data_IF_306898440985
#
_entry.id   IF_306898440985
#
_cell.length_a   1.000
_cell.length_b   1.000
_cell.length_c   1.000
_cell.angle_alpha   90.00
_cell.angle_beta   90.00
_cell.angle_gamma   90.00
#
_symmetry.space_group_name_H-M   'P 1'
#
loop_
_entity.id
_entity.type
_entity.pdbx_description
1 polymer ?
#
# COMPACT_ATOMS: atom_id res chain seq x y z
N UNK A 1 -2.04 19.26 -1.02
CA UNK A 1 -3.54 18.87 -1.17
C UNK A 1 -3.60 17.58 -1.06
N UNK A 2 -4.31 17.14 0.24
CA UNK A 2 -4.50 15.72 0.60
C UNK A 2 -5.37 15.17 -0.68
N UNK A 3 -5.04 13.72 -0.78
CA UNK A 3 -5.64 12.90 -1.53
C UNK A 3 -5.69 11.58 -0.49
N UNK A 4 -7.35 11.36 -0.25
CA UNK A 4 -7.65 10.24 -0.04
C UNK A 4 -6.71 8.46 -0.51
N UNK A 5 -6.65 7.62 -0.08
CA UNK A 5 -6.30 6.76 -0.27
C UNK A 5 -7.26 5.99 -0.84
N UNK A 6 -7.32 5.50 -1.87
CA UNK A 6 -8.24 4.50 -2.62
C UNK A 6 -9.22 3.90 -1.63
N UNK A 7 -10.37 3.47 -1.15
CA UNK A 7 -11.06 2.01 -0.35
C UNK A 7 -10.58 0.89 -1.41
N UNK A 8 -10.64 -0.25 -0.67
CA UNK A 8 -10.08 -1.73 -1.39
C UNK A 8 -11.34 -2.51 -1.95
N UNK A 9 -10.44 -2.54 -3.02
CA UNK A 9 -11.45 -3.57 -4.47
C UNK A 9 -11.75 -4.83 -3.77
N UNK A 10 -12.91 -5.19 -4.52
CA UNK A 10 -13.18 -6.38 -3.65
C UNK A 10 -12.37 -7.29 -3.39
N UNK A 11 -11.65 -7.81 -4.54
CA UNK A 11 -10.57 -8.94 -4.11
C UNK A 11 -9.74 -8.37 -2.88
N UNK A 12 -8.95 -7.87 -2.80
CA UNK A 12 -8.34 -7.12 -1.44
C UNK A 12 -9.30 -7.25 -0.03
N UNK A 13 -10.35 -6.84 -0.16
CA UNK A 13 -11.30 -6.82 1.23
C UNK A 13 -11.58 -8.01 1.22
N UNK A 14 -12.29 -9.04 0.38
CA UNK A 14 -12.18 -10.56 0.78
C UNK A 14 -11.26 -11.08 1.62
N UNK A 15 -10.07 -11.32 0.52
CA UNK A 15 -8.88 -11.26 1.19
C UNK A 15 -8.55 -10.73 2.71
N UNK A 16 -8.53 -9.78 2.59
CA UNK A 16 -8.52 -9.03 4.40
C UNK A 16 -9.94 -9.72 5.04
N UNK A 17 -10.70 -10.32 5.09
CA UNK A 17 -11.44 -10.58 5.84
C UNK A 17 -11.58 -12.06 5.88
N UNK A 18 -10.85 -12.93 5.23
CA UNK A 18 -10.59 -14.43 4.95
C UNK A 18 -9.30 -14.51 6.29
N UNK A 19 -8.65 -13.35 5.91
CA UNK A 19 -7.28 -13.69 6.78
C UNK A 19 -7.72 -13.20 8.22
N UNK A 20 -8.41 -12.35 8.28
CA UNK A 20 -8.53 -12.03 9.58
C UNK A 20 -9.74 -13.04 10.26
N UNK A 21 -10.43 -13.43 9.94
CA UNK A 21 -11.26 -14.90 10.24
C UNK A 21 -10.74 -15.51 10.41
N UNK A 22 -9.44 -16.39 9.34
CA UNK A 22 -8.79 -17.50 10.04
C UNK A 22 -7.91 -17.51 11.19
N UNK A 23 -6.86 -15.64 11.12
CA UNK A 23 -6.64 -15.83 12.12
C UNK A 23 -6.81 -15.32 13.55
N UNK A 24 -7.77 -14.97 13.68
CA UNK A 24 -8.74 -15.04 14.66
C UNK A 24 -9.53 -16.65 15.29
N UNK A 25 -9.64 -17.13 14.40
CA UNK A 25 -10.24 -18.80 15.02
C UNK A 25 -8.71 -19.46 15.14
N UNK A 26 -7.30 -19.51 14.44
CA UNK A 26 -6.68 -19.52 15.18
C UNK A 26 -6.34 -19.25 16.27
N UNK A 27 -6.18 -17.85 16.75
CA UNK A 27 -5.37 -17.24 17.97
C UNK A 27 -6.39 -17.99 18.95
N UNK A 28 -7.85 -17.95 18.43
CA UNK A 28 -8.94 -18.55 19.83
C UNK A 28 -8.53 -20.16 19.95
N UNK A 29 -8.19 -20.72 19.46
CA UNK A 29 -8.22 -22.27 19.26
C UNK A 29 -6.46 -22.65 20.16
N UNK A 30 -6.01 -21.92 19.73
CA UNK A 30 -4.92 -21.98 20.70
C UNK A 30 -4.67 -21.06 21.77
N UNK A 31 -5.33 -20.40 21.95
CA UNK A 31 -5.40 -19.45 23.52
C UNK A 31 -6.50 -20.96 24.16
N UNK A 32 -7.28 -21.49 23.92
CA UNK A 32 -7.87 -22.52 24.29
C UNK A 32 -7.43 -23.72 24.64
N UNK A 33 -5.89 -23.93 23.96
CA UNK A 33 -5.27 -25.55 24.01
C UNK A 33 -4.77 -25.77 25.14
N UNK A 34 -4.74 -24.63 26.43
CA UNK A 34 -3.99 -25.08 27.21
C UNK A 34 -2.33 -25.11 27.15
N UNK A 35 -1.81 -24.90 26.12
CA UNK A 35 -0.54 -25.00 25.79
C UNK A 35 0.58 -23.79 26.76
N UNK A 36 1.28 -24.16 26.99
CA UNK A 36 1.91 -23.12 27.95
C UNK A 36 2.87 -22.05 27.17
N UNK A 37 2.94 -21.61 26.24
CA UNK A 37 4.03 -20.91 24.93
C UNK A 37 2.89 -20.37 24.19
N UNK A 38 1.51 -20.20 24.10
CA UNK A 38 0.59 -19.89 22.98
C UNK A 38 1.15 -18.52 23.34
N UNK A 39 1.54 -17.51 24.30
CA UNK A 39 1.69 -16.17 24.07
C UNK A 39 2.33 -15.52 23.05
N UNK A 40 3.75 -16.06 22.71
CA UNK A 40 4.91 -15.76 21.56
C UNK A 40 3.89 -16.02 19.87
N UNK A 41 3.35 -17.28 19.51
CA UNK A 41 2.59 -16.53 18.71
C UNK A 41 1.28 -16.11 17.91
N UNK A 42 0.68 -16.15 19.46
CA UNK A 42 -0.35 -14.66 19.47
C UNK A 42 0.04 -13.27 19.20
N UNK A 43 0.73 -13.56 20.08
CA UNK A 43 1.31 -11.67 19.77
C UNK A 43 2.14 -11.49 18.62
N UNK A 44 3.29 -12.32 17.75
CA UNK A 44 3.48 -11.98 16.53
C UNK A 44 2.12 -11.92 15.54
N UNK A 45 1.33 -12.62 15.75
CA UNK A 45 0.25 -13.12 14.74
C UNK A 45 -0.61 -11.59 14.79
N UNK A 46 -0.74 -11.40 15.93
CA UNK A 46 -1.59 -9.98 16.11
C UNK A 46 -0.65 -8.76 15.63
N UNK A 47 1.07 -8.77 15.89
CA UNK A 47 1.98 -7.70 15.50
C UNK A 47 1.65 -7.65 13.91
N UNK A 48 1.89 -8.60 13.33
CA UNK A 48 1.56 -8.99 11.72
C UNK A 48 0.38 -8.35 11.06
N UNK A 49 -1.01 -8.17 11.84
CA UNK A 49 -1.87 -7.71 11.60
C UNK A 49 -1.87 -6.30 11.68
N UNK A 50 -1.47 -5.71 13.16
CA UNK A 50 -1.29 -4.16 12.96
C UNK A 50 -0.17 -4.12 12.05
N UNK A 51 0.67 -4.35 11.80
CA UNK A 51 1.60 -4.16 11.15
C UNK A 51 1.30 -3.60 9.67
N UNK A 52 0.23 -4.97 9.10
CA UNK A 52 -0.13 -4.57 8.08
C UNK A 52 -1.22 -3.36 8.27
N UNK A 53 -2.16 -3.31 9.06
CA UNK A 53 -2.98 -1.80 9.06
C UNK A 53 -2.14 -0.50 9.28
N UNK A 54 -0.91 -0.61 9.95
CA UNK A 54 -0.20 0.56 9.94
C UNK A 54 0.82 1.16 8.99
N UNK A 55 0.29 0.22 7.72
CA UNK A 55 1.19 0.44 6.34
C UNK A 55 0.24 1.11 5.34
N UNK A 56 -0.96 1.10 5.32
CA UNK A 56 -2.25 1.82 4.70
C UNK A 56 -1.70 2.80 4.52
N UNK A 57 -1.19 3.72 3.28
CA UNK A 57 -0.44 5.14 3.12
C UNK A 57 -1.85 6.30 2.95
N UNK A 58 -1.24 7.67 3.55
CA UNK A 58 -1.77 8.94 3.08
C UNK A 58 -0.90 9.26 1.86
N UNK A 59 -1.14 9.83 1.18
CA UNK A 59 -1.04 10.85 -0.30
C UNK A 59 -1.43 12.07 -0.42
N UNK A 60 -0.38 12.76 0.17
CA UNK A 60 0.14 14.07 -0.16
C UNK A 60 0.83 15.25 -1.19
N UNK A 61 -0.14 15.80 -1.87
CA UNK A 61 0.79 16.44 -3.00
C UNK A 61 1.27 17.76 -2.04
N UNK A 62 2.35 18.62 -2.15
CA UNK A 62 2.46 19.86 -1.08
C UNK A 62 4.06 19.96 -1.40
N UNK A 63 3.75 21.35 -1.99
CA UNK A 63 5.19 22.58 -2.36
C UNK A 63 5.94 21.87 -3.65
N UNK A 64 5.05 21.08 -4.63
CA UNK A 64 5.64 20.37 -6.08
C UNK A 64 6.58 18.91 -5.45
N UNK A 65 6.19 18.47 -4.29
CA UNK A 65 6.45 17.05 -4.14
C UNK A 65 5.17 16.08 -3.39
N UNK A 66 5.22 14.99 -4.05
CA UNK A 66 4.47 14.05 -3.32
C UNK A 66 5.12 13.55 -2.64
N UNK A 67 4.20 13.27 -1.06
CA UNK A 67 4.27 12.63 0.25
C UNK A 67 3.53 11.40 0.14
N UNK A 68 4.31 10.70 0.21
CA UNK A 68 3.66 8.83 0.28
C UNK A 68 3.83 8.43 2.03
N UNK A 69 2.92 8.51 3.10
CA UNK A 69 3.29 8.05 4.44
C UNK A 69 2.46 7.27 4.84
N UNK A 70 3.01 7.04 6.01
CA UNK A 70 2.40 5.52 6.97
C UNK A 70 3.50 6.02 8.06
N UNK A 71 3.02 4.95 9.26
CA UNK A 71 3.74 5.10 10.01
C UNK A 71 4.76 4.44 10.15
N UNK A 72 5.91 4.02 9.48
CA UNK A 72 7.09 3.54 8.77
C UNK A 72 7.79 4.29 8.30
N UNK A 73 7.26 4.54 6.99
CA UNK A 73 7.81 5.19 6.12
C UNK A 73 7.29 6.72 5.63
N UNK A 74 7.80 7.74 5.37
CA UNK A 74 7.48 9.31 4.82
C UNK A 74 8.57 9.29 3.67
N UNK A 75 8.35 9.05 2.37
CA UNK A 75 8.79 8.53 0.82
C UNK A 75 8.42 10.49 0.32
N UNK A 76 9.16 11.23 0.14
CA UNK A 76 9.21 12.67 -0.65
C UNK A 76 9.60 12.08 -2.07
N UNK A 77 8.76 12.65 -2.59
CA UNK A 77 9.07 12.78 -4.50
C UNK A 77 8.78 13.80 -5.19
N UNK A 78 10.06 14.14 -5.16
CA UNK A 78 10.15 15.84 -6.02
C UNK A 78 9.06 15.73 -7.27
N UNK A 79 8.16 16.48 -7.55
CA UNK A 79 7.56 16.63 -9.00
C UNK A 79 8.49 16.31 -10.13
N UNK A 80 9.63 17.78 -9.98
CA UNK A 80 10.15 17.78 -11.28
C UNK A 80 11.28 16.20 -11.50
N UNK A 81 11.28 14.94 -10.93
CA UNK A 81 12.25 14.04 -10.62
C UNK A 81 10.74 13.00 -11.23
N UNK A 82 9.97 13.48 -11.68
CA UNK A 82 8.69 12.02 -11.93
C UNK A 82 8.67 12.25 -13.58
N UNK A 83 9.27 11.40 -14.14
CA UNK A 83 9.41 11.64 -15.75
C UNK A 83 7.68 10.85 -16.52
N UNK A 84 7.59 9.82 -15.88
CA UNK A 84 6.23 9.79 -16.06
C UNK A 84 5.45 9.27 -14.92
N UNK A 85 3.91 9.58 -15.17
CA UNK A 85 2.14 9.34 -14.35
C UNK A 85 1.49 8.42 -15.14
N UNK A 86 1.44 7.52 -14.60
CA UNK A 86 0.29 6.74 -15.40
C UNK A 86 -0.75 6.10 -14.83
N UNK A 87 -2.25 5.72 -15.63
CA UNK A 87 -2.35 5.14 -14.46
C UNK A 87 -3.30 3.30 -15.50
N UNK A 88 -2.96 2.62 -14.28
CA UNK A 88 -2.53 1.22 -14.52
C UNK A 88 -3.73 0.18 -14.19
N UNK A 89 -4.66 0.30 -15.05
CA UNK A 89 -5.96 -0.67 -14.51
C UNK A 89 -5.64 -2.33 -14.62
N UNK A 90 -4.53 -2.06 -15.38
CA UNK A 90 -4.16 -4.31 -16.18
C UNK A 90 -4.02 -4.49 -14.83
N UNK A 91 -3.71 -5.55 -14.27
CA UNK A 91 -2.75 -6.50 -13.46
C UNK A 91 -1.88 -7.20 -14.21
N UNK A 92 -0.68 -7.27 -14.60
CA UNK A 92 0.34 -7.90 -14.71
C UNK A 92 1.26 -8.67 -13.56
N UNK A 93 1.39 -9.88 -13.99
CA UNK A 93 2.18 -10.42 -13.15
C UNK A 93 3.00 -9.59 -12.59
N UNK A 94 3.11 -9.78 -11.32
CA UNK A 94 4.25 -8.93 -10.61
C UNK A 94 4.28 -10.08 -9.24
N UNK A 95 5.66 -10.02 -9.05
CA UNK A 95 6.41 -10.75 -7.82
C UNK A 95 6.37 -9.90 -7.00
N UNK A 96 6.03 -10.49 -5.42
CA UNK A 96 6.76 -9.80 -4.41
C UNK A 96 7.60 -9.95 -3.74
N UNK A 97 8.80 -9.22 -3.77
CA UNK A 97 10.51 -8.90 -3.50
C UNK A 97 10.64 -8.99 -1.65
N UNK A 98 9.26 -8.32 -1.14
CA UNK A 98 9.40 -8.18 0.33
C UNK A 98 8.27 -7.36 0.04
N UNK A 99 7.24 -7.73 1.40
CA UNK A 99 5.95 -6.84 1.62
C UNK A 99 4.51 -7.57 1.62
N UNK A 100 3.99 -7.21 1.90
CA UNK A 100 2.55 -7.30 2.31
C UNK A 100 1.54 -7.52 0.68
N UNK A 101 0.49 -8.53 0.48
CA UNK A 101 -0.16 -8.37 -0.02
C UNK A 101 -1.32 -9.43 -0.23
N UNK A 102 -2.67 -8.38 -0.39
CA UNK A 102 -4.04 -8.94 0.43
C UNK A 102 -4.59 -8.99 1.80
N UNK A 103 -3.75 -7.93 2.59
CA UNK A 103 -4.52 -8.21 3.77
C UNK A 103 -4.02 -6.37 4.02
N UNK A 104 -5.52 -5.17 3.97
CA UNK A 104 -5.78 -4.29 3.64
C UNK A 104 -5.04 -3.68 2.33
N UNK A 105 -4.38 -3.78 1.45
CA UNK A 105 -3.69 -4.02 0.26
C UNK A 105 -2.16 -4.54 -0.08
N UNK A 106 -1.52 -4.11 -0.98
CA UNK A 106 0.12 -4.76 -1.14
C UNK A 106 0.94 -3.25 -0.77
N UNK A 107 1.97 -3.98 -0.28
CA UNK A 107 2.95 -2.37 0.54
C UNK A 107 4.08 -3.40 0.64
N UNK A 108 5.11 -2.70 0.53
CA UNK A 108 6.42 -2.80 -0.09
C UNK A 108 7.25 -2.80 -1.14
N UNK A 109 7.80 -4.05 -1.39
CA UNK A 109 8.80 -4.15 -2.60
C UNK A 109 8.49 -5.02 -3.69
N UNK A 110 8.02 -4.89 -4.65
CA UNK A 110 7.53 -5.74 -5.82
C UNK A 110 8.92 -5.58 -6.99
N UNK A 111 8.52 -6.89 -8.01
CA UNK A 111 9.92 -6.60 -9.75
C UNK A 111 11.01 -6.34 -9.15
N UNK A 112 11.90 -6.26 -7.63
CA UNK A 112 12.82 -5.86 -7.40
C UNK A 112 12.83 -4.85 -6.54
N UNK A 113 11.99 -3.70 -7.11
CA UNK A 113 12.95 -2.14 -6.59
C UNK A 113 11.60 -1.28 -6.71
N UNK A 114 10.42 -1.62 -7.15
CA UNK A 114 9.09 -1.53 -7.15
C UNK A 114 8.70 -1.09 -5.96
N UNK A 115 8.52 0.17 -5.25
CA UNK A 115 7.38 0.67 -3.88
C UNK A 115 6.46 0.37 -4.00
N UNK A 116 5.89 -0.34 -3.91
CA UNK A 116 4.13 -0.06 -3.77
C UNK A 116 3.32 0.38 -1.95
N UNK A 117 2.31 1.29 -2.87
CA UNK A 117 1.40 1.22 -1.53
C UNK A 117 -0.12 1.15 -1.88
N UNK A 118 -0.49 0.17 -2.71
CA UNK A 118 -1.87 0.27 -3.29
C UNK A 118 -2.59 -0.49 -2.58
N UNK A 119 -3.49 0.20 -2.05
CA UNK A 119 -5.02 -0.49 -1.58
C UNK A 119 -5.87 -1.09 -2.55
N UNK A 120 -5.98 -0.80 -3.76
CA UNK A 120 -7.11 -1.09 -4.53
C UNK A 120 -6.09 -1.18 -6.17
N UNK A 121 -5.80 -1.95 -6.29
CA UNK A 121 -5.27 -2.69 -7.71
C UNK A 121 -6.13 -1.73 -9.19
N UNK A 122 -6.96 -1.78 -9.10
CA UNK A 122 -7.94 -1.46 -9.92
C UNK A 122 -7.53 0.58 -10.04
N UNK A 123 -7.47 0.98 -9.21
CA UNK A 123 -7.05 2.91 -8.96
C UNK A 123 -5.59 3.00 -8.94
N UNK A 124 -4.68 1.93 -9.41
CA UNK A 124 -3.11 2.28 -9.50
C UNK A 124 -2.25 3.08 -10.28
N UNK A 125 -1.95 4.19 -9.66
CA UNK A 125 -1.50 4.98 -10.19
C UNK A 125 0.09 4.54 -10.78
N UNK A 126 0.95 4.36 -11.19
CA UNK A 126 2.01 4.13 -11.65
C UNK A 126 3.07 5.86 -11.39
N UNK A 127 4.08 5.80 -10.90
CA UNK A 127 5.25 7.28 -11.01
C UNK A 127 6.65 6.70 -11.22
N UNK A 128 7.09 6.78 -12.40
CA UNK A 128 8.41 6.44 -13.12
C UNK A 128 9.26 7.73 -12.95
N UNK A 129 10.22 7.42 -11.30
CA UNK A 129 11.21 8.22 -11.33
C UNK A 129 12.75 7.98 -11.60
N UNK A 130 13.71 8.83 -11.85
CA UNK A 130 15.23 8.21 -12.10
C UNK A 130 15.54 6.72 -11.59
N UNK A 131 15.41 6.45 -9.81
CA UNK A 131 15.73 6.08 -9.91
C UNK A 131 14.61 4.50 -9.18
N UNK A 132 13.52 4.47 -8.50
CA UNK A 132 12.72 4.25 -8.35
C UNK A 132 11.18 4.40 -9.17
N UNK A 133 10.47 2.79 -8.73
CA UNK A 133 8.80 3.61 -9.71
C UNK A 133 8.25 3.18 -8.32
N UNK A 134 7.01 3.83 -8.05
CA UNK A 134 5.96 3.82 -7.31
C UNK A 134 4.82 3.77 -7.47
N UNK A 135 4.40 2.89 -7.01
CA UNK A 135 2.65 2.75 -7.45
C UNK A 135 1.60 3.11 -5.80
N UNK A 136 0.81 3.63 -6.44
CA UNK A 136 -0.09 4.13 -4.97
C UNK A 136 -1.56 4.27 -5.67
N UNK A 137 -2.55 3.94 -4.95
CA UNK A 137 -3.94 4.18 -5.56
C UNK A 137 -4.46 4.96 -4.44
N UNK A 138 -4.90 6.33 -5.24
CA UNK A 138 -5.45 7.69 -4.69
C UNK A 138 -7.09 7.31 -5.22
N UNK A 139 -7.83 7.55 -3.86
CA UNK A 139 -9.56 7.32 -4.59
C UNK A 139 -10.01 7.99 -5.94
N UNK A 140 -9.34 9.54 -6.15
CA UNK A 140 -9.55 9.85 -7.84
C UNK A 140 -8.52 10.05 -8.37
N UNK A 141 -7.78 8.41 -9.29
CA UNK A 141 -7.02 8.72 -10.26
C UNK A 141 -6.49 9.66 -10.97
N UNK A 142 -7.67 9.62 -11.54
CA UNK A 142 -7.51 10.74 -12.86
C UNK A 142 -7.05 12.17 -12.26
N UNK A 143 -7.79 12.99 -11.15
CA UNK A 143 -7.75 13.84 -10.48
C UNK A 143 -5.95 14.34 -10.14
N UNK A 144 -5.58 13.16 -9.32
CA UNK A 144 -4.16 12.86 -8.94
C UNK A 144 -2.97 13.00 -9.86
N UNK A 145 -3.41 12.66 -11.50
CA UNK A 145 -2.60 12.38 -12.58
C UNK A 145 -2.67 13.94 -12.79
N UNK A 146 -3.74 14.60 -13.22
CA UNK A 146 -3.72 15.88 -13.60
C UNK A 146 -3.29 17.22 -12.72
N UNK A 147 -3.10 16.69 -11.18
CA UNK A 147 -2.93 17.66 -10.28
C UNK A 147 -0.86 17.75 -10.59
N UNK A 148 -0.67 16.50 -10.89
CA UNK A 148 1.02 16.10 -10.84
C UNK A 148 1.57 17.34 -12.07
N UNK A 149 0.65 16.98 -13.04
CA UNK A 149 1.16 17.45 -14.60
C UNK A 149 0.49 19.05 -14.38
N UNK A 150 -0.24 19.04 -14.02
CA UNK A 150 -0.13 21.10 -13.50
C UNK A 150 0.80 21.31 -12.81
N UNK A 151 1.29 20.90 -11.76
CA UNK A 151 2.95 20.71 -10.94
C UNK A 151 3.85 21.30 -12.21
N UNK A 152 3.94 19.60 -12.49
CA UNK A 152 4.98 19.93 -13.69
C UNK A 152 5.37 21.19 -15.22
N UNK A 153 4.17 21.29 -15.01
CA UNK A 153 4.28 22.40 -16.24
C UNK A 153 4.65 23.50 -15.62
N UNK A 154 4.32 23.95 -14.35
CA UNK A 154 4.62 25.21 -13.48
C UNK A 154 6.54 25.39 -12.49
N UNK A 155 7.06 24.24 -13.22
CA UNK A 155 8.35 24.51 -12.59
C UNK A 155 9.33 24.40 -13.71
#
# INVERSE_FOLDING_TARGET
MNFRTASMDTYTKVMTIVFIIFFSVVIFALVTSGEKFVFWPVCIMIGAIVSAYLMVPEIDLEQGSLKIKNSFVNIQVPVKSIKNVELITKTAFNYRTFGIGGLFGHFGYFNGNDVWYVTNIRKKVKIQTERKTYLISPEEPQKFINEIEKLKKNI
#
